data_IF_590930062373
#
_entry.id   IF_590930062373
#
_cell.length_a   1.000
_cell.length_b   1.000
_cell.length_c   1.000
_cell.angle_alpha   90.00
_cell.angle_beta   90.00
_cell.angle_gamma   90.00
#
_symmetry.space_group_name_H-M   'P 1'
#
loop_
_entity.id
_entity.type
_entity.pdbx_description
1 polymer ?
#
# COMPACT_ATOMS: atom_id res chain seq x y z
N UNK A 1 -6.58 -51.42 -0.45
CA UNK A 1 -6.99 -50.03 -1.37
C UNK A 1 -8.06 -49.34 0.06
N UNK A 2 -8.69 -49.17 1.22
CA UNK A 2 -9.34 -48.22 1.86
C UNK A 2 -8.36 -47.48 2.38
N UNK A 3 -7.13 -47.67 2.41
CA UNK A 3 -5.80 -47.26 3.22
C UNK A 3 -5.34 -45.30 2.39
N UNK A 4 -5.67 -46.21 0.81
CA UNK A 4 -4.87 -45.09 0.06
C UNK A 4 -6.56 -43.80 0.32
N UNK A 5 -7.47 -44.32 -0.25
CA UNK A 5 -8.28 -43.26 -0.07
C UNK A 5 -8.32 -42.49 1.28
N UNK A 6 -8.03 -42.80 2.37
CA UNK A 6 -8.32 -41.98 3.29
C UNK A 6 -7.09 -41.06 3.23
N UNK A 7 -6.12 -41.57 2.93
CA UNK A 7 -4.94 -40.69 2.64
C UNK A 7 -4.92 -39.44 1.76
N UNK A 8 -5.73 -39.90 0.29
CA UNK A 8 -5.91 -38.78 0.04
C UNK A 8 -7.22 -37.64 0.07
N UNK A 9 -8.07 -38.41 0.58
CA UNK A 9 -8.84 -37.73 1.48
C UNK A 9 -8.69 -36.97 2.78
N UNK A 10 -7.23 -37.21 3.67
CA UNK A 10 -6.78 -36.11 4.41
C UNK A 10 -5.88 -35.29 3.73
N UNK A 11 -5.25 -35.71 2.31
CA UNK A 11 -4.94 -34.54 1.64
C UNK A 11 -5.95 -33.50 1.04
N UNK A 12 -6.37 -33.94 0.65
CA UNK A 12 -7.47 -33.00 0.19
C UNK A 12 -8.52 -31.50 1.29
N UNK A 13 -8.60 -32.49 2.33
CA UNK A 13 -8.98 -31.20 3.61
C UNK A 13 -8.50 -30.58 3.94
N UNK A 14 -7.21 -30.64 4.11
CA UNK A 14 -5.83 -29.52 4.45
C UNK A 14 -6.27 -28.17 3.18
N UNK A 15 -6.30 -28.60 1.66
CA UNK A 15 -6.10 -27.92 0.66
C UNK A 15 -7.86 -27.70 0.42
N UNK A 16 -8.75 -27.34 1.32
CA UNK A 16 -10.14 -27.27 1.30
C UNK A 16 -10.35 -26.45 2.24
N UNK A 17 -9.72 -26.90 3.37
CA UNK A 17 -9.80 -25.86 4.75
C UNK A 17 -9.07 -24.50 4.16
N UNK A 18 -7.71 -24.57 3.63
CA UNK A 18 -6.82 -23.75 3.39
C UNK A 18 -7.39 -22.33 2.30
N UNK A 19 -7.99 -23.00 1.43
CA UNK A 19 -8.73 -22.13 0.42
C UNK A 19 -9.86 -21.32 1.18
N UNK A 20 -10.73 -22.18 1.72
CA UNK A 20 -11.69 -21.38 2.83
C UNK A 20 -11.45 -20.20 3.57
N UNK A 21 -10.22 -20.32 4.35
CA UNK A 21 -10.06 -19.46 4.87
C UNK A 21 -9.81 -18.19 4.45
N UNK A 22 -8.92 -17.95 3.03
CA UNK A 22 -8.64 -16.95 2.51
C UNK A 22 -9.46 -15.73 1.03
N UNK A 23 -10.48 -17.27 0.72
CA UNK A 23 -11.28 -16.61 -0.55
C UNK A 23 -12.34 -15.95 -0.09
N UNK A 24 -13.03 -16.05 0.83
CA UNK A 24 -14.25 -15.85 1.66
C UNK A 24 -14.75 -15.25 2.92
N UNK A 25 -14.55 -13.70 3.21
CA UNK A 25 -15.38 -12.96 3.92
C UNK A 25 -14.95 -11.41 3.30
N UNK A 26 -16.66 -10.93 2.41
CA UNK A 26 -16.38 -9.49 2.15
C UNK A 26 -17.46 -9.12 3.44
N UNK A 27 -16.76 -8.07 3.73
CA UNK A 27 -18.17 -6.91 4.95
C UNK A 27 -17.32 -5.84 5.16
N UNK A 28 -17.47 -4.79 4.67
CA UNK A 28 -17.67 -3.17 5.17
C UNK A 28 -15.84 -2.68 4.86
N UNK A 29 -15.30 -1.93 3.98
CA UNK A 29 -15.06 -0.68 3.66
C UNK A 29 -14.42 -0.17 5.00
N UNK A 30 -13.68 -0.88 6.11
CA UNK A 30 -12.93 0.10 6.88
C UNK A 30 -11.43 -0.56 6.49
N UNK A 31 -11.45 0.43 5.52
CA UNK A 31 -9.53 -0.29 5.42
C UNK A 31 -8.44 -0.17 6.43
N UNK A 32 -8.04 -1.35 6.50
CA UNK A 32 -6.29 -1.17 7.32
C UNK A 32 -5.73 -0.07 7.36
N UNK A 33 -5.75 0.63 8.35
CA UNK A 33 -4.87 2.24 8.54
C UNK A 33 -3.42 1.62 7.97
N UNK A 34 -2.98 1.65 6.97
CA UNK A 34 -1.23 1.44 6.36
C UNK A 34 -0.91 2.86 6.50
N UNK A 35 0.39 2.45 7.43
CA UNK A 35 1.65 3.12 7.44
C UNK A 35 2.41 2.74 6.35
N UNK A 36 2.84 3.24 5.33
CA UNK A 36 3.77 3.14 3.91
C UNK A 36 5.11 4.49 4.33
N UNK A 37 5.83 3.99 5.10
CA UNK A 37 6.68 5.10 5.36
C UNK A 37 7.26 4.18 4.45
N UNK A 38 8.17 4.90 3.09
CA UNK A 38 9.07 4.77 2.27
C UNK A 38 9.69 3.70 2.63
N UNK A 39 9.39 2.36 2.19
CA UNK A 39 9.85 0.96 2.06
C UNK A 39 9.22 -0.32 3.17
N UNK A 40 8.79 0.36 4.52
CA UNK A 40 8.15 -0.85 5.02
C UNK A 40 6.81 -0.55 5.54
N UNK A 41 5.63 -1.51 5.07
CA UNK A 41 4.18 -1.47 5.37
C UNK A 41 4.28 -2.11 7.05
N UNK A 42 3.89 -1.21 7.84
CA UNK A 42 3.52 -1.31 8.56
C UNK A 42 1.81 -1.38 9.42
N UNK A 43 1.68 -2.59 9.37
CA UNK A 43 0.40 -2.97 9.08
C UNK A 43 -0.34 -2.50 10.80
N UNK A 44 -1.92 -1.80 11.61
CA UNK A 44 -1.66 -1.81 12.65
C UNK A 44 -1.74 -3.27 13.32
N UNK A 45 -2.55 -3.86 12.74
CA UNK A 45 -2.50 -5.47 13.41
C UNK A 45 -1.10 -5.87 13.67
N UNK A 46 -0.16 -5.50 13.05
CA UNK A 46 1.24 -5.67 13.48
C UNK A 46 1.82 -5.38 14.51
N UNK A 47 1.53 -4.14 14.78
CA UNK A 47 1.53 -3.19 16.04
C UNK A 47 0.44 -3.64 17.04
N UNK A 48 -0.67 -4.09 16.93
CA UNK A 48 -1.60 -4.53 18.38
C UNK A 48 -0.63 -5.88 18.60
N UNK A 49 0.23 -6.72 17.60
CA UNK A 49 0.39 -8.61 18.10
C UNK A 49 1.57 -7.79 18.66
N UNK A 50 2.55 -7.41 18.12
CA UNK A 50 4.11 -7.24 18.67
C UNK A 50 4.68 -6.50 19.91
N UNK A 51 3.42 -5.11 20.04
CA UNK A 51 3.04 -4.71 21.43
C UNK A 51 2.46 -4.92 22.57
N UNK A 52 1.66 -5.81 22.24
CA UNK A 52 0.38 -6.31 23.00
C UNK A 52 -0.28 -5.04 23.63
N UNK A 53 -1.00 -4.30 22.27
CA UNK A 53 -1.79 -3.22 22.42
C UNK A 53 -3.16 -3.24 23.25
N UNK A 54 -3.74 -3.09 24.30
CA UNK A 54 -4.72 -2.73 24.66
C UNK A 54 -5.68 -2.14 23.30
N UNK A 55 -6.98 -2.75 23.75
CA UNK A 55 -8.04 -2.21 23.03
C UNK A 55 -7.81 -0.39 22.41
N UNK A 56 -8.02 0.17 23.60
CA UNK A 56 -8.04 1.37 23.80
C UNK A 56 -6.67 1.78 23.34
N UNK A 57 -5.74 1.55 23.46
CA UNK A 57 -4.32 1.77 22.47
C UNK A 57 -4.24 1.75 20.98
N UNK A 58 -4.93 0.71 20.79
CA UNK A 58 -5.36 0.53 19.22
C UNK A 58 -6.11 0.88 18.78
N UNK A 59 -7.07 1.43 19.52
CA UNK A 59 -7.83 3.06 18.55
C UNK A 59 -6.95 4.04 18.65
N UNK A 60 -6.36 4.84 19.38
CA UNK A 60 -5.68 5.92 19.12
C UNK A 60 -4.22 5.89 18.00
N UNK A 61 -3.85 4.68 18.36
CA UNK A 61 -2.68 4.54 17.38
C UNK A 61 -3.60 4.19 15.84
N UNK A 62 -4.56 3.41 15.60
CA UNK A 62 -5.59 3.90 14.46
C UNK A 62 -5.61 4.81 13.69
N UNK A 63 -6.17 5.82 14.75
CA UNK A 63 -6.57 7.44 14.82
C UNK A 63 -5.45 7.97 14.47
N UNK A 64 -4.28 8.09 14.98
CA UNK A 64 -3.08 8.50 14.37
C UNK A 64 -2.41 8.38 13.43
N UNK A 65 -2.87 7.18 13.04
CA UNK A 65 -2.13 6.56 11.49
C UNK A 65 -2.80 6.82 10.48
N UNK A 66 -4.29 6.84 10.85
CA UNK A 66 -5.32 7.50 9.50
C UNK A 66 -5.02 8.92 9.07
N UNK A 67 -4.68 9.93 10.50
CA UNK A 67 -4.14 11.18 10.02
C UNK A 67 -3.24 11.25 9.34
N UNK A 68 -2.37 10.60 10.05
CA UNK A 68 -0.85 10.63 8.73
C UNK A 68 -1.23 10.26 7.66
N UNK A 69 -1.82 9.13 7.43
CA UNK A 69 -2.11 8.61 5.51
C UNK A 69 -2.94 10.19 5.10
N UNK A 70 -3.49 10.57 5.89
CA UNK A 70 -4.57 12.26 4.96
C UNK A 70 -3.20 12.91 4.57
N UNK A 71 -2.78 13.07 5.81
CA UNK A 71 -1.95 14.41 5.63
C UNK A 71 -0.40 13.77 4.68
N UNK A 72 0.09 12.99 4.40
CA UNK A 72 0.85 12.07 3.22
C UNK A 72 -0.12 12.15 2.15
N UNK A 73 -1.13 11.85 1.63
CA UNK A 73 -1.29 12.22 0.73
C UNK A 73 -2.52 13.24 -0.13
N UNK A 74 -1.93 14.43 1.17
CA UNK A 74 -2.59 15.82 1.00
C UNK A 74 -0.75 16.32 0.22
N UNK A 75 -0.13 16.20 1.14
CA UNK A 75 1.41 16.82 0.67
C UNK A 75 1.76 16.11 -0.46
N UNK A 76 1.72 15.01 -0.87
CA UNK A 76 1.96 14.12 -2.85
C UNK A 76 1.25 15.05 -3.64
N UNK A 77 -0.26 15.22 -3.17
CA UNK A 77 -1.26 16.43 -4.41
C UNK A 77 -0.47 17.73 -4.14
N UNK A 78 -0.12 18.23 -3.37
CA UNK A 78 0.98 19.65 -3.36
C UNK A 78 2.33 19.06 -3.94
N UNK A 79 2.54 18.03 -4.02
CA UNK A 79 4.30 17.51 -4.31
C UNK A 79 4.31 17.84 -6.02
N UNK A 80 2.76 17.46 -6.71
CA UNK A 80 2.43 17.17 -7.88
C UNK A 80 2.50 18.38 -8.67
N UNK A 81 1.05 19.06 -8.23
CA UNK A 81 1.52 21.05 -8.29
C UNK A 81 2.96 21.26 -8.30
N UNK A 82 3.88 20.90 -7.56
CA UNK A 82 5.38 21.66 -7.32
C UNK A 82 5.68 21.43 -8.47
N UNK A 83 6.20 19.89 -8.94
CA UNK A 83 6.72 19.31 -9.84
C UNK A 83 6.32 19.78 -11.30
N UNK A 84 4.86 20.23 -11.81
CA UNK A 84 3.99 20.19 -12.70
C UNK A 84 4.64 21.78 -12.95
N UNK A 85 4.22 22.92 -11.87
CA UNK A 85 4.67 24.22 -12.22
C UNK A 85 6.56 24.36 -12.48
N UNK A 86 6.96 23.47 -11.46
CA UNK A 86 9.08 23.79 -11.89
C UNK A 86 8.86 23.72 -12.98
N UNK A 87 8.36 22.19 -13.66
CA UNK A 87 8.60 21.56 -14.86
C UNK A 87 8.25 22.40 -16.02
N UNK A 88 7.13 23.29 -16.09
CA UNK A 88 6.70 24.78 -17.15
C UNK A 88 7.43 25.77 -17.02
N UNK A 89 7.98 26.35 -15.59
CA UNK A 89 9.24 27.02 -15.28
C UNK A 89 10.29 26.79 -16.19
N UNK A 90 11.08 25.75 -16.21
CA UNK A 90 12.11 24.97 -17.17
C UNK A 90 11.62 25.23 -18.16
N UNK A 91 10.43 24.85 -19.00
CA UNK A 91 10.10 24.62 -20.30
C UNK A 91 10.15 26.08 -21.05
N UNK A 92 9.97 27.57 -19.98
CA UNK A 92 10.34 28.46 -20.67
C UNK A 92 11.55 29.06 -20.92
N UNK A 93 12.27 28.66 -20.13
CA UNK A 93 13.87 29.40 -20.43
C UNK A 93 15.12 28.77 -21.10
N UNK A 94 13.99 27.05 -22.03
CA UNK A 94 14.56 26.20 -22.52
C UNK A 94 14.60 26.97 -24.01
N UNK A 95 15.39 26.77 -25.16
CA UNK A 95 15.18 26.78 -26.30
C UNK A 95 14.77 25.35 -27.11
N UNK A 96 14.31 25.13 -28.16
CA UNK A 96 13.46 24.42 -28.45
C UNK A 96 13.73 22.92 -28.45
N UNK A 97 15.14 22.87 -28.72
CA UNK A 97 16.02 21.59 -29.00
C UNK A 97 16.16 21.13 -27.27
N UNK A 98 16.66 22.14 -26.28
CA UNK A 98 16.59 21.91 -25.06
C UNK A 98 15.56 21.34 -24.49
N UNK A 99 14.39 21.82 -24.73
CA UNK A 99 13.01 21.37 -24.50
C UNK A 99 12.91 20.01 -24.65
N UNK A 100 13.09 19.08 -25.62
CA UNK A 100 12.99 18.17 -26.23
C UNK A 100 13.71 17.38 -25.57
N UNK A 101 15.05 17.55 -25.76
CA UNK A 101 16.25 16.84 -24.55
C UNK A 101 15.36 16.51 -23.13
N UNK A 102 15.05 17.81 -22.71
CA UNK A 102 14.93 18.04 -20.87
C UNK A 102 13.34 17.29 -21.36
N UNK A 103 12.40 16.97 -21.70
CA UNK A 103 11.07 16.00 -21.82
C UNK A 103 11.18 14.14 -22.04
N UNK A 104 12.29 13.83 -22.69
CA UNK A 104 13.05 12.97 -22.63
C UNK A 104 14.02 12.52 -21.11
N UNK A 105 14.75 12.71 -20.92
CA UNK A 105 14.67 12.91 -19.05
C UNK A 105 14.05 12.56 -18.11
N UNK A 106 13.45 13.44 -18.35
CA UNK A 106 11.97 13.28 -17.46
C UNK A 106 10.88 12.41 -17.61
N UNK A 107 10.63 11.82 -19.02
CA UNK A 107 10.44 10.50 -18.86
C UNK A 107 10.68 9.13 -18.95
N UNK A 108 12.25 9.14 -19.12
CA UNK A 108 13.11 8.23 -18.41
C UNK A 108 12.41 8.15 -16.94
N UNK A 109 13.33 9.45 -16.32
CA UNK A 109 13.19 9.33 -14.75
C UNK A 109 11.62 8.56 -14.06
N UNK A 110 10.84 8.62 -14.73
CA UNK A 110 9.13 7.96 -14.57
C UNK A 110 9.54 6.66 -14.64
N UNK A 111 10.06 6.25 -15.18
CA UNK A 111 9.82 4.49 -15.23
C UNK A 111 10.54 3.71 -14.93
#
# INVERSE_FOLDING_TARGET
MILLLLLVFLCGSVVGAVAVRYTLKPKVAAGPTYWASSGVEVSLKRLEKELNLTPEQSRQIAQILDDFVKYYHTLQAQMEEVRATGKAKILEVLNPEQREKFQKLIKEAHR
#
